data_IF_307554234642
#
_entry.id   IF_307554234642
#
_cell.length_a   1.000
_cell.length_b   1.000
_cell.length_c   1.000
_cell.angle_alpha   90.00
_cell.angle_beta   90.00
_cell.angle_gamma   90.00
#
_symmetry.space_group_name_H-M   'P 1'
#
loop_
_entity.id
_entity.type
_entity.pdbx_description
1 polymer ?
#
# COMPACT_ATOMS: atom_id res chain seq x y z
N UNK A 1 -2.89 10.49 18.40
CA UNK A 1 -1.72 9.71 18.67
C UNK A 1 -1.27 9.87 20.26
N UNK A 2 -0.99 9.36 20.55
CA UNK A 2 -0.15 9.23 22.11
C UNK A 2 1.39 9.65 22.09
N UNK A 3 1.93 9.86 23.18
CA UNK A 3 3.25 10.00 22.80
C UNK A 3 4.21 8.40 23.25
N UNK A 4 3.58 7.85 23.54
CA UNK A 4 4.39 6.34 23.36
C UNK A 4 4.50 6.07 22.06
N UNK A 5 3.25 5.84 20.90
CA UNK A 5 3.07 5.78 19.66
C UNK A 5 4.44 6.30 18.91
N UNK A 6 4.33 7.98 18.83
CA UNK A 6 5.26 8.71 18.14
C UNK A 6 6.76 8.29 18.52
N UNK A 7 7.10 8.29 19.97
CA UNK A 7 8.51 7.15 20.31
C UNK A 7 8.89 5.66 19.61
N UNK A 8 7.24 4.76 19.49
CA UNK A 8 7.78 3.96 19.09
C UNK A 8 8.56 3.81 17.07
N UNK A 9 7.33 4.72 16.78
CA UNK A 9 7.71 5.14 15.96
C UNK A 9 8.59 5.83 14.96
N UNK A 10 8.78 6.97 15.59
CA UNK A 10 10.42 7.67 15.11
C UNK A 10 11.50 6.93 15.51
N UNK A 11 11.75 5.86 16.57
CA UNK A 11 12.81 5.23 17.49
C UNK A 11 12.56 3.63 16.09
N UNK A 12 11.88 3.55 15.81
CA UNK A 12 11.83 2.17 14.49
C UNK A 12 12.61 2.79 13.06
N UNK A 13 12.13 4.35 13.30
CA UNK A 13 12.28 4.95 11.76
C UNK A 13 13.80 5.20 11.99
N UNK A 14 14.22 5.54 12.97
CA UNK A 14 15.88 6.18 13.26
C UNK A 14 16.73 4.69 12.92
N UNK A 15 16.09 3.71 14.12
CA UNK A 15 17.30 2.30 13.81
C UNK A 15 17.33 1.58 12.33
N UNK A 16 15.96 1.99 12.10
CA UNK A 16 16.00 1.49 10.33
C UNK A 16 16.84 2.64 9.13
N UNK A 17 17.02 3.53 9.55
CA UNK A 17 17.56 5.16 8.79
C UNK A 17 19.22 4.71 9.06
N UNK A 18 19.50 4.19 10.39
CA UNK A 18 20.89 4.04 11.17
C UNK A 18 21.71 2.87 10.29
N UNK A 19 20.55 1.89 10.61
CA UNK A 19 20.73 0.66 9.78
C UNK A 19 21.23 0.66 7.76
N UNK A 20 20.37 1.41 7.39
CA UNK A 20 20.38 1.92 5.86
C UNK A 20 21.58 2.74 5.55
N UNK A 21 21.93 3.58 6.13
CA UNK A 21 22.91 4.25 6.39
C UNK A 21 24.54 3.96 6.20
N UNK A 22 24.43 2.82 7.50
CA UNK A 22 25.54 2.45 8.18
C UNK A 22 26.08 1.31 8.09
N UNK A 23 25.12 0.27 7.48
CA UNK A 23 24.91 -1.12 7.02
C UNK A 23 24.61 -1.48 5.65
N UNK A 24 23.82 -0.33 4.78
CA UNK A 24 23.83 -0.74 3.58
C UNK A 24 24.93 -0.29 2.08
N UNK A 25 25.58 -1.12 1.32
CA UNK A 25 26.33 -0.53 0.44
C UNK A 25 25.79 0.95 -0.36
N UNK A 26 24.68 0.68 -0.83
CA UNK A 26 24.08 2.05 -1.26
C UNK A 26 22.45 1.96 -0.61
N UNK A 27 21.79 3.34 -0.22
CA UNK A 27 20.54 3.34 -0.17
C UNK A 27 20.05 5.00 -1.22
N UNK A 28 18.54 4.39 -2.19
CA UNK A 28 18.27 5.17 -3.15
C UNK A 28 16.96 5.59 -2.44
N UNK A 29 16.48 6.66 -2.70
CA UNK A 29 15.24 7.14 -2.65
C UNK A 29 14.49 7.98 -4.18
N UNK A 30 13.74 7.26 -4.36
CA UNK A 30 13.21 8.29 -5.91
C UNK A 30 11.48 8.05 -5.73
N UNK A 31 11.32 9.39 -6.13
CA UNK A 31 9.81 10.23 -6.22
C UNK A 31 9.33 10.42 -5.33
N UNK A 32 10.45 10.91 -4.22
CA UNK A 32 9.86 11.16 -2.80
C UNK A 32 9.70 12.50 -2.32
N UNK A 33 9.95 13.39 -3.53
CA UNK A 33 9.50 14.90 -3.25
C UNK A 33 8.18 14.92 -3.15
N UNK A 34 7.53 14.32 -4.52
CA UNK A 34 5.94 14.14 -4.88
C UNK A 34 5.44 13.14 -3.50
N UNK A 35 6.03 12.21 -3.21
CA UNK A 35 4.81 11.73 -2.06
C UNK A 35 5.03 12.61 -0.97
N UNK A 36 6.08 13.04 -0.60
CA UNK A 36 5.83 14.57 0.42
C UNK A 36 4.98 15.60 0.22
N UNK A 37 4.84 16.05 -0.91
CA UNK A 37 3.94 16.90 -1.28
C UNK A 37 2.62 16.25 -1.27
N UNK A 38 2.01 15.37 -1.59
CA UNK A 38 0.76 14.57 -1.31
C UNK A 38 0.92 14.30 -0.18
N UNK A 39 1.87 13.73 0.70
CA UNK A 39 1.41 13.21 2.72
C UNK A 39 0.88 14.74 3.22
N UNK A 40 1.48 15.93 2.74
CA UNK A 40 1.75 17.13 3.66
C UNK A 40 0.50 18.14 2.77
N UNK A 41 -0.22 17.82 1.58
CA UNK A 41 -1.33 18.93 0.91
C UNK A 41 -2.61 19.05 2.57
N UNK A 42 -2.39 19.93 2.11
CA UNK A 42 -3.74 21.01 3.10
C UNK A 42 -4.82 20.88 2.76
N UNK A 43 -5.01 20.73 1.10
CA UNK A 43 -6.49 20.48 0.57
C UNK A 43 -6.61 19.42 0.65
N UNK A 44 -5.66 18.11 0.82
CA UNK A 44 -6.12 16.37 0.70
C UNK A 44 -6.58 16.59 2.59
N UNK A 45 -5.85 17.07 3.41
CA UNK A 45 -6.40 17.02 4.51
C UNK A 45 -7.81 17.77 4.44
N UNK A 46 -8.11 19.01 4.60
CA UNK A 46 -9.29 19.37 4.56
C UNK A 46 -10.87 18.80 3.72
N UNK A 47 -10.40 18.38 2.28
CA UNK A 47 -10.42 17.68 2.16
C UNK A 47 -11.88 15.77 2.36
N UNK A 48 -10.92 15.91 3.21
CA UNK A 48 -10.68 14.17 4.42
C UNK A 48 -10.31 13.27 3.78
N UNK A 49 -9.73 13.19 2.43
CA UNK A 49 -8.91 12.50 1.28
C UNK A 49 -8.38 11.85 1.82
N UNK A 50 -8.30 10.37 1.91
CA UNK A 50 -6.79 9.24 2.83
C UNK A 50 -5.54 8.82 1.54
N UNK A 51 -4.73 9.05 2.22
CA UNK A 51 -3.62 8.14 1.51
C UNK A 51 -3.73 6.81 1.83
N UNK A 52 -3.44 5.98 0.56
CA UNK A 52 -4.11 4.37 0.37
C UNK A 52 -2.11 4.33 -0.59
N UNK A 53 -1.01 3.90 0.19
CA UNK A 53 -0.01 3.28 -0.30
C UNK A 53 0.10 2.11 -0.14
N UNK A 54 0.71 1.43 -1.76
CA UNK A 54 1.05 -0.04 -1.20
C UNK A 54 2.16 -0.43 -1.98
N UNK A 55 3.04 -1.45 -1.40
CA UNK A 55 4.46 -2.13 -2.25
C UNK A 55 4.52 -3.44 -2.64
N UNK A 56 5.11 -3.58 -2.92
CA UNK A 56 5.52 -5.16 -3.40
C UNK A 56 6.33 -5.87 -2.14
N UNK A 57 6.04 -6.70 -2.15
CA UNK A 57 6.40 -7.39 -0.70
C UNK A 57 7.74 -8.33 -0.96
N UNK A 58 8.89 -8.13 -0.33
CA UNK A 58 10.28 -8.81 -0.88
C UNK A 58 10.73 -9.01 0.57
N UNK A 59 10.83 -8.97 1.61
CA UNK A 59 11.51 -9.25 2.89
C UNK A 59 10.52 -8.81 4.02
N UNK A 60 10.60 -9.81 5.12
CA UNK A 60 10.04 -9.11 6.68
C UNK A 60 10.57 -8.01 6.97
N UNK A 61 11.19 -7.56 6.75
CA UNK A 61 11.97 -6.11 7.00
C UNK A 61 11.38 -4.77 5.86
N UNK A 62 10.97 -5.16 5.27
CA UNK A 62 10.15 -4.19 4.12
C UNK A 62 9.30 -2.96 5.13
N UNK A 63 8.80 -3.15 5.71
CA UNK A 63 8.10 -1.93 6.63
C UNK A 63 8.62 -1.25 7.32
N UNK A 64 9.81 -1.52 8.62
CA UNK A 64 10.43 -0.56 9.28
C UNK A 64 11.03 -0.19 8.13
N UNK A 65 12.45 -0.98 6.96
CA UNK A 65 12.78 -0.51 6.44
C UNK A 65 12.68 0.74 5.27
N UNK A 66 10.97 0.60 4.42
CA UNK A 66 10.82 1.13 3.85
C UNK A 66 10.88 2.39 4.42
N UNK A 67 10.06 2.92 5.69
CA UNK A 67 10.23 4.06 5.97
C UNK A 67 10.93 4.68 7.20
N UNK A 68 12.73 3.89 7.04
CA UNK A 68 13.70 4.49 7.14
C UNK A 68 14.16 5.59 6.13
N UNK A 69 13.57 5.13 5.38
CA UNK A 69 14.30 5.76 4.06
C UNK A 69 13.75 7.41 3.88
N UNK A 70 12.43 7.76 4.69
CA UNK A 70 11.93 9.24 4.57
C UNK A 70 13.34 9.77 5.63
N UNK A 71 13.12 10.95 5.08
CA UNK A 71 14.34 12.14 5.74
C UNK A 71 14.16 12.74 7.04
N UNK A 72 15.40 12.69 8.08
CA UNK A 72 15.01 13.27 9.53
C UNK A 72 15.12 15.01 9.22
N UNK A 73 14.91 15.60 10.29
CA UNK A 73 14.94 16.68 11.01
C UNK A 73 16.98 16.75 10.78
N UNK A 74 16.83 17.77 9.70
CA UNK A 74 18.74 17.92 9.96
C UNK A 74 19.58 17.25 8.54
N UNK A 75 18.42 16.48 7.75
CA UNK A 75 19.19 15.52 7.10
C UNK A 75 19.88 16.31 5.66
N UNK A 76 20.57 17.01 5.55
CA UNK A 76 21.27 18.35 4.53
C UNK A 76 21.86 16.77 3.69
N UNK A 77 21.26 16.44 2.70
CA UNK A 77 21.51 15.89 1.53
C UNK A 77 22.78 16.97 0.83
N UNK A 78 24.01 17.09 0.88
CA UNK A 78 24.63 17.91 -0.16
C UNK A 78 24.69 17.91 -1.45
N UNK A 79 23.71 16.50 -2.26
CA UNK A 79 23.58 16.48 -3.30
C UNK A 79 21.84 16.75 -3.73
N UNK A 80 21.17 17.24 -3.14
CA UNK A 80 19.92 17.60 -2.91
C UNK A 80 19.34 19.01 -2.51
N UNK A 81 18.99 19.85 -3.01
CA UNK A 81 18.72 21.21 -2.74
C UNK A 81 17.44 21.15 -1.31
N UNK A 82 17.96 21.88 0.01
CA UNK A 82 17.01 21.86 0.70
C UNK A 82 15.58 21.54 1.21
N UNK A 83 15.35 19.60 1.30
CA UNK A 83 14.26 19.62 1.26
C UNK A 83 13.15 20.37 2.14
N UNK A 84 12.20 20.84 1.95
CA UNK A 84 11.30 22.23 2.30
C UNK A 84 10.27 21.57 2.93
N UNK A 85 10.13 20.44 2.99
CA UNK A 85 8.99 19.36 3.39
C UNK A 85 9.62 18.55 4.98
N UNK A 86 8.63 18.98 5.91
CA UNK A 86 9.02 18.62 7.17
C UNK A 86 8.71 17.19 7.17
N UNK A 87 10.14 15.93 8.03
CA UNK A 87 9.98 14.95 7.80
C UNK A 87 8.52 14.28 8.31
N UNK A 88 8.51 12.74 7.54
CA UNK A 88 6.73 12.70 8.43
C UNK A 88 6.68 11.95 9.63
N UNK A 89 7.62 11.91 10.69
CA UNK A 89 7.68 11.31 11.50
C UNK A 89 8.54 12.10 12.83
N UNK A 90 9.17 13.31 12.44
CA UNK A 90 9.39 14.26 13.10
C UNK A 90 9.14 15.30 13.04
N UNK A 91 7.39 15.50 13.03
CA UNK A 91 6.49 16.84 13.09
C UNK A 91 5.93 16.65 14.09
N UNK A 92 5.26 17.98 14.59
CA UNK A 92 4.10 18.38 15.71
C UNK A 92 3.23 17.61 15.56
N UNK A 93 2.55 16.70 14.62
CA UNK A 93 1.54 15.95 14.75
C UNK A 93 1.66 14.31 14.51
N UNK A 94 2.43 13.65 14.48
CA UNK A 94 3.03 12.45 14.26
C UNK A 94 2.11 11.38 13.47
N UNK A 95 0.82 11.64 14.64
CA UNK A 95 -0.60 11.16 14.20
C UNK A 95 -0.74 11.17 13.04
N UNK A 96 -0.66 12.85 12.19
CA UNK A 96 -1.40 12.89 10.65
C UNK A 96 -0.59 11.95 10.03
N UNK A 97 0.81 12.07 9.90
CA UNK A 97 1.81 12.03 9.22
C UNK A 97 2.40 10.53 8.92
N UNK A 98 2.09 9.81 10.23
CA UNK A 98 2.57 7.97 10.06
C UNK A 98 1.40 7.36 9.86
N UNK A 99 1.88 6.18 8.78
CA UNK A 99 1.47 5.29 7.82
C UNK A 99 0.60 4.31 9.44
N UNK A 100 -0.41 3.95 9.53
CA UNK A 100 -1.04 2.57 9.76
C UNK A 100 -0.63 1.64 8.79
N UNK A 101 -0.52 0.42 8.96
CA UNK A 101 -0.22 -1.02 8.25
C UNK A 101 -0.95 -1.84 8.78
N UNK A 102 -0.90 -2.82 8.26
CA UNK A 102 -1.56 -4.09 8.71
C UNK A 102 -0.46 -5.43 8.64
N UNK A 103 -0.77 -6.25 9.76
CA UNK A 103 0.20 -7.52 10.01
C UNK A 103 -0.05 -8.38 10.40
N UNK A 104 0.12 -9.78 9.45
CA UNK A 104 -0.47 -11.16 10.05
C UNK A 104 -0.34 -11.88 11.12
N UNK A 105 -1.47 -12.05 12.24
CA UNK A 105 -1.17 -12.35 13.35
C UNK A 105 -0.33 -13.39 13.98
N UNK A 106 -0.39 -14.71 12.98
CA UNK A 106 0.27 -15.24 13.01
C UNK A 106 1.99 -15.43 13.10
N UNK A 107 1.97 -14.12 12.45
CA UNK A 107 3.67 -13.67 12.20
C UNK A 107 3.91 -12.54 13.48
N UNK A 108 3.18 -11.84 13.26
CA UNK A 108 3.41 -10.35 14.76
C UNK A 108 3.27 -10.56 15.93
N UNK A 109 1.83 -10.94 16.22
CA UNK A 109 1.67 -11.31 17.58
C UNK A 109 1.44 -12.16 18.13
N UNK A 110 3.03 -12.63 19.00
CA UNK A 110 3.39 -14.07 19.14
C UNK A 110 3.52 -14.34 20.36
N UNK A 111 2.86 -13.18 21.09
CA UNK A 111 2.97 -12.61 22.73
C UNK A 111 2.66 -11.46 22.65
N UNK A 112 2.05 -10.97 24.51
CA UNK A 112 1.25 -9.65 24.86
C UNK A 112 2.40 -8.30 24.40
N UNK A 113 3.68 -8.70 24.73
CA UNK A 113 4.50 -7.97 24.43
C UNK A 113 4.89 -7.15 23.23
N UNK A 114 5.06 -8.23 22.05
CA UNK A 114 4.70 -8.08 20.82
C UNK A 114 2.99 -7.08 20.29
N UNK A 115 2.13 -7.64 20.85
CA UNK A 115 0.91 -7.04 20.35
C UNK A 115 0.77 -6.14 20.66
N UNK A 116 1.60 -5.19 22.30
CA UNK A 116 1.66 -4.25 22.74
C UNK A 116 2.21 -3.14 22.05
N UNK A 117 3.69 -3.91 21.42
CA UNK A 117 4.31 -3.04 20.52
C UNK A 117 4.23 -2.57 18.89
N UNK A 118 3.61 -3.74 18.49
CA UNK A 118 2.45 -3.02 17.12
C UNK A 118 1.71 -2.22 16.99
N UNK A 119 0.65 -2.80 17.96
CA UNK A 119 -0.62 -1.46 18.52
C UNK A 119 -0.04 -0.66 18.49
N UNK A 120 1.20 -0.09 19.48
CA UNK A 120 1.49 0.88 19.65
C UNK A 120 2.52 1.52 18.38
N UNK A 121 2.67 0.98 17.24
CA UNK A 121 3.51 1.37 16.19
C UNK A 121 2.28 1.89 15.08
N UNK A 122 1.27 1.66 15.82
CA UNK A 122 -0.02 1.61 14.57
C UNK A 122 -0.36 0.37 13.44
N UNK A 123 -0.30 -0.58 13.80
CA UNK A 123 -0.28 -1.82 13.19
C UNK A 123 -1.50 -2.74 13.65
N UNK A 124 -2.41 -2.83 12.51
CA UNK A 124 -3.55 -3.48 12.65
C UNK A 124 -3.36 -5.09 12.81
N UNK A 125 -3.99 -5.90 13.28
CA UNK A 125 -4.17 -7.18 13.38
C UNK A 125 -4.39 -7.79 12.34
N UNK A 126 -4.50 -8.41 11.17
CA UNK A 126 -5.25 -9.16 10.42
C UNK A 126 -4.94 -10.85 10.16
N UNK A 127 -5.93 -11.52 10.29
CA UNK A 127 -6.05 -13.03 10.31
C UNK A 127 -5.78 -13.48 8.68
N UNK A 128 -4.67 -14.31 8.44
CA UNK A 128 -4.96 -15.08 6.88
C UNK A 128 -5.65 -16.03 6.83
N UNK A 129 -6.13 -16.29 5.48
CA UNK A 129 -7.33 -17.09 5.70
C UNK A 129 -8.47 -16.83 5.49
N UNK A 130 -9.01 -15.86 6.80
CA UNK A 130 -10.09 -14.83 6.46
C UNK A 130 -10.76 -14.25 5.30
N UNK A 131 -11.65 -13.74 5.50
CA UNK A 131 -11.98 -12.62 4.76
C UNK A 131 -11.48 -11.78 4.31
N UNK A 132 -11.67 -10.59 3.75
CA UNK A 132 -11.34 -9.28 3.47
C UNK A 132 -12.36 -8.26 4.50
N UNK A 133 -13.56 -9.06 4.99
CA UNK A 133 -14.35 -8.47 6.32
C UNK A 133 -14.23 -9.32 7.68
N UNK A 134 -12.85 -8.17 7.77
CA UNK A 134 -12.64 -8.46 9.47
C UNK A 134 -12.30 -6.94 10.11
N UNK A 135 -12.55 -6.53 11.26
CA UNK A 135 -12.49 -5.48 11.71
C UNK A 135 -11.12 -4.75 11.94
N UNK A 136 -9.99 -5.60 11.73
CA UNK A 136 -8.65 -4.57 11.10
C UNK A 136 -8.90 -3.53 9.52
N UNK A 137 -9.59 -4.17 8.95
CA UNK A 137 -9.76 -3.43 7.37
C UNK A 137 -11.39 -2.66 7.86
N UNK A 138 -12.14 -2.69 8.72
CA UNK A 138 -12.96 -1.89 8.72
C UNK A 138 -12.06 -0.19 9.78
N UNK A 139 -11.10 -0.80 10.67
CA UNK A 139 -10.64 0.27 10.90
C UNK A 139 -9.64 0.90 10.12
N UNK A 140 -8.74 0.10 9.29
CA UNK A 140 -8.27 1.25 7.92
C UNK A 140 -9.00 1.92 7.50
N UNK A 141 -10.33 1.54 7.45
CA UNK A 141 -11.08 2.56 6.54
C UNK A 141 -11.61 3.94 7.13
N UNK A 142 -11.91 3.70 8.67
CA UNK A 142 -12.01 4.64 9.30
C UNK A 142 -11.00 5.37 9.62
N UNK A 143 -9.58 5.39 9.29
CA UNK A 143 -8.19 5.92 9.25
C UNK A 143 -8.33 6.47 7.91
N UNK A 144 -8.99 6.20 7.11
CA UNK A 144 -8.89 6.37 5.62
C UNK A 144 -9.82 7.67 5.30
N UNK A 145 -11.22 7.44 6.01
CA UNK A 145 -12.15 8.25 6.29
C UNK A 145 -11.94 9.45 6.96
N UNK A 146 -10.73 9.81 7.93
CA UNK A 146 -9.93 10.97 8.64
C UNK A 146 -9.24 11.56 7.73
N UNK A 147 -9.02 11.12 6.48
CA UNK A 147 -7.93 11.58 5.86
C UNK A 147 -6.24 11.25 5.99
N UNK A 148 -6.18 9.81 6.97
CA UNK A 148 -5.48 9.80 7.39
C UNK A 148 -4.20 8.68 6.33
N UNK A 149 -3.13 7.91 6.45
CA UNK A 149 -2.75 7.40 6.01
C UNK A 149 -2.52 5.78 6.02
N UNK A 150 -2.92 4.99 5.09
CA UNK A 150 -2.69 3.33 5.43
C UNK A 150 -2.02 3.46 4.32
N UNK A 151 -0.73 1.89 4.80
CA UNK A 151 -0.17 0.97 3.97
C UNK A 151 -0.21 -0.40 3.85
N UNK A 152 -0.01 -0.92 2.83
CA UNK A 152 -0.49 -2.24 2.33
C UNK A 152 0.68 -3.37 2.31
N UNK A 153 1.17 -4.26 2.13
CA UNK A 153 1.74 -4.90 0.94
C UNK A 153 0.37 -5.98 0.46
N UNK A 154 -0.16 -5.81 -0.68
CA UNK A 154 -1.38 -6.68 -0.98
C UNK A 154 -1.08 -7.88 -1.04
N UNK A 155 0.01 -8.17 -1.91
CA UNK A 155 0.55 -9.39 -2.26
C UNK A 155 0.29 -10.52 -1.39
N UNK A 156 0.06 -10.17 0.82
CA UNK A 156 -0.30 -10.58 2.13
C UNK A 156 0.58 -11.54 1.96
N UNK A 157 2.11 -11.75 1.45
CA UNK A 157 3.13 -12.76 1.67
C UNK A 157 4.41 -12.30 1.26
N UNK A 158 5.26 -12.58 2.12
CA UNK A 158 6.45 -12.15 1.04
C UNK A 158 6.88 -12.81 -0.39
N UNK A 159 7.09 -12.05 -1.57
CA UNK A 159 7.86 -12.94 -2.91
C UNK A 159 8.57 -13.47 -2.64
N UNK A 160 8.70 -14.57 -2.73
CA UNK A 160 9.40 -15.65 -2.64
C UNK A 160 10.13 -16.35 -3.87
N UNK A 161 8.98 -15.76 -5.09
CA UNK A 161 9.57 -15.80 -6.23
C UNK A 161 10.83 -15.41 -6.33
N UNK A 162 11.22 -16.17 -7.82
CA UNK A 162 13.00 -16.07 -8.53
C UNK A 162 12.77 -15.08 -9.75
N UNK A 163 11.17 -15.05 -10.07
CA UNK A 163 10.68 -14.09 -10.80
C UNK A 163 10.51 -12.97 -10.50
N UNK A 164 10.41 -11.81 -11.24
CA UNK A 164 9.84 -10.17 -11.30
C UNK A 164 8.38 -10.22 -10.81
N UNK A 165 7.84 -10.97 -10.90
CA UNK A 165 5.84 -11.27 -10.70
C UNK A 165 5.45 -10.80 -9.73
N UNK A 166 4.80 -9.95 -9.49
CA UNK A 166 3.98 -9.60 -8.26
C UNK A 166 2.89 -10.90 -8.31
N UNK A 167 2.54 -11.37 -7.09
CA UNK A 167 1.41 -12.19 -6.86
C UNK A 167 0.07 -11.71 -6.79
N UNK A 168 -0.60 -12.18 -7.19
CA UNK A 168 -1.98 -11.55 -7.04
C UNK A 168 -2.35 -10.66 -5.98
N UNK A 169 -2.62 -9.61 -5.83
CA UNK A 169 -3.34 -9.20 -4.75
C UNK A 169 -4.74 -9.15 -4.28
N UNK A 170 -5.25 -9.14 -2.78
CA UNK A 170 -6.08 -9.61 -1.89
C UNK A 170 -6.80 -7.96 -2.10
N UNK A 171 -7.95 -8.97 -1.74
CA UNK A 171 -9.07 -7.85 -2.05
C UNK A 171 -9.26 -6.51 -0.96
N UNK A 172 -8.60 -6.89 0.18
CA UNK A 172 -8.28 -6.16 1.30
C UNK A 172 -7.73 -4.80 0.75
N UNK A 173 -7.15 -4.91 -0.01
CA UNK A 173 -7.13 -3.39 -0.88
C UNK A 173 -8.02 -2.29 -1.52
N UNK A 174 -8.75 -3.45 -2.80
CA UNK A 174 -9.75 -2.70 -3.12
C UNK A 174 -10.77 -2.88 -1.63
N UNK A 175 -10.75 -3.60 -1.14
CA UNK A 175 -11.77 -2.79 0.28
C UNK A 175 -11.90 -1.59 0.36
N UNK A 176 -10.20 -1.60 0.65
CA UNK A 176 -10.05 0.16 1.50
C UNK A 176 -10.24 1.31 0.59
N UNK A 177 -9.72 1.02 -0.88
CA UNK A 177 -10.19 2.08 -1.34
C UNK A 177 -11.75 2.20 -1.81
N UNK A 178 -12.36 0.99 -2.05
CA UNK A 178 -14.38 1.21 -2.49
C UNK A 178 -14.82 1.46 -1.63
N UNK A 179 -14.56 1.10 -0.52
CA UNK A 179 -15.70 1.40 0.87
C UNK A 179 -15.28 2.43 1.75
N UNK A 180 -14.16 2.99 1.42
CA UNK A 180 -13.88 4.19 2.17
C UNK A 180 -14.89 5.59 1.72
N UNK A 181 -15.34 6.76 2.55
CA UNK A 181 -16.17 7.68 2.22
C UNK A 181 -15.64 8.86 1.30
N UNK A 182 -14.66 8.34 0.50
CA UNK A 182 -14.08 9.31 -0.58
C UNK A 182 -13.01 8.43 -1.20
N UNK A 183 -12.29 8.96 -2.22
CA UNK A 183 -12.22 7.99 -3.13
C UNK A 183 -10.48 8.17 -2.62
N UNK A 184 -9.71 7.38 -2.37
CA UNK A 184 -8.20 7.78 -1.71
C UNK A 184 -7.14 7.67 -2.48
N UNK A 185 -5.91 8.79 -2.24
CA UNK A 185 -5.01 8.97 -3.07
C UNK A 185 -4.66 7.69 -3.36
N UNK A 186 -4.60 6.80 -4.12
CA UNK A 186 -3.81 5.56 -4.34
C UNK A 186 -2.24 5.66 -4.73
N UNK A 187 -0.97 5.29 -4.22
CA UNK A 187 0.17 5.22 -4.82
C UNK A 187 1.04 3.96 -4.28
N UNK A 188 1.67 3.45 -5.88
CA UNK A 188 2.33 2.32 -5.45
C UNK A 188 3.66 2.81 -5.20
N UNK A 189 4.34 1.44 -4.80
CA UNK A 189 5.54 1.98 -4.43
C UNK A 189 6.62 0.82 -4.39
N UNK A 190 7.66 0.56 -5.11
CA UNK A 190 8.54 -0.61 -5.62
C UNK A 190 9.66 -0.46 -4.38
N UNK A 191 10.06 -1.45 -3.68
CA UNK A 191 10.94 -1.43 -3.01
C UNK A 191 11.91 -3.16 -4.28
N UNK A 192 13.26 -2.64 -3.85
CA UNK A 192 14.22 -3.76 -4.47
C UNK A 192 15.65 -3.76 -3.41
N UNK A 193 16.03 -4.71 -3.40
CA UNK A 193 17.02 -4.89 -2.45
C UNK A 193 17.36 -5.50 -0.56
N UNK A 194 15.87 -5.46 -0.28
CA UNK A 194 15.58 -5.56 0.79
C UNK A 194 15.13 -7.23 1.59
N UNK A 195 15.10 -7.96 0.35
CA UNK A 195 15.71 -9.46 0.39
C UNK A 195 16.95 -9.67 0.57
N UNK A 196 18.02 -9.01 0.05
CA UNK A 196 19.25 -8.98 0.47
C UNK A 196 19.91 -8.98 1.27
N UNK A 197 19.11 -8.06 1.99
CA UNK A 197 19.00 -7.77 4.06
C UNK A 197 18.38 -9.04 4.61
N UNK A 198 17.50 -9.69 4.34
CA UNK A 198 17.02 -10.82 5.11
C UNK A 198 16.72 -11.52 4.17
N UNK A 199 17.39 -12.56 3.99
CA UNK A 199 16.72 -13.61 2.41
C UNK A 199 16.32 -14.74 3.37
N UNK A 200 15.57 -15.33 1.93
CA UNK A 200 14.75 -16.46 2.59
C UNK A 200 14.63 -17.31 1.71
N UNK A 201 15.34 -18.58 1.56
CA UNK A 201 15.43 -19.23 3.01
C UNK A 201 17.22 -18.78 3.41
N UNK A 202 17.01 -18.89 4.71
CA UNK A 202 18.42 -18.30 5.39
C UNK A 202 18.98 -19.14 6.47
N UNK A 203 20.31 -19.24 6.45
CA UNK A 203 21.45 -20.03 7.13
C UNK A 203 21.34 -19.41 8.95
N UNK A 204 21.79 -19.67 9.75
CA UNK A 204 21.66 -18.98 11.02
C UNK A 204 22.76 -18.52 11.34
N UNK A 205 23.37 -17.25 11.74
CA UNK A 205 21.74 -16.53 13.08
C UNK A 205 20.67 -16.20 12.52
N UNK A 206 19.42 -16.50 12.27
CA UNK A 206 18.38 -16.58 11.78
C UNK A 206 17.74 -14.48 11.39
N UNK A 207 18.18 -13.99 12.74
CA UNK A 207 17.51 -12.82 13.31
C UNK A 207 18.08 -11.77 13.21
N UNK A 208 19.11 -11.88 12.33
CA UNK A 208 20.33 -10.61 12.21
C UNK A 208 20.38 -10.44 10.62
N UNK A 209 20.04 -9.00 10.35
CA UNK A 209 19.71 -8.62 9.44
C UNK A 209 21.31 -8.82 9.05
N UNK A 210 21.49 -8.75 7.47
CA UNK A 210 23.18 -8.62 6.56
C UNK A 210 23.25 -7.30 6.20
N UNK A 211 24.77 -6.92 6.03
CA UNK A 211 25.09 -5.43 5.51
C UNK A 211 25.19 -5.97 3.94
N UNK A 212 25.96 -4.70 3.60
CA UNK A 212 26.27 -4.48 2.42
C UNK A 212 24.84 -4.86 1.23
N UNK A 213 24.11 -5.10 1.30
CA UNK A 213 22.75 -4.39 0.46
C UNK A 213 22.84 -3.49 -0.15
N UNK A 214 22.67 -3.44 -1.54
CA UNK A 214 21.97 -2.06 -2.39
C UNK A 214 20.44 -2.03 -2.33
N UNK A 215 19.96 -1.62 -2.07
CA UNK A 215 18.54 -0.97 -1.32
C UNK A 215 17.54 0.18 -2.36
N UNK A 216 16.65 -0.14 -2.78
CA UNK A 216 16.19 1.18 -3.38
C UNK A 216 14.78 1.44 -3.07
N UNK A 217 14.31 2.31 -3.17
CA UNK A 217 13.27 2.61 -3.06
C UNK A 217 12.03 3.43 -3.70
N UNK A 218 11.42 3.38 -4.46
CA UNK A 218 10.99 4.13 -5.43
C UNK A 218 9.30 4.58 -5.42
N UNK A 219 9.30 5.70 -5.03
CA UNK A 219 7.63 6.06 -4.86
C UNK A 219 7.09 6.41 -6.17
N UNK A 220 6.10 5.75 -6.89
CA UNK A 220 5.19 6.13 -7.80
C UNK A 220 4.44 7.63 -7.80
N UNK A 221 4.15 7.22 -9.07
CA UNK A 221 2.80 8.46 -9.60
C UNK A 221 1.32 7.89 -8.99
N UNK A 222 0.30 8.73 -8.47
CA UNK A 222 -0.79 8.61 -8.04
C UNK A 222 -1.42 7.69 -9.06
N UNK A 223 -2.17 6.37 -8.70
CA UNK A 223 -3.08 5.81 -9.62
C UNK A 223 -4.41 7.38 -9.48
N UNK A 224 -4.77 7.30 -11.18
CA UNK A 224 -5.56 8.29 -11.78
C UNK A 224 -6.87 7.76 -11.53
N UNK A 225 -7.69 8.92 -11.08
CA UNK A 225 -8.84 9.03 -10.38
C UNK A 225 -9.69 8.39 -11.82
N UNK A 226 -9.27 8.91 -13.18
CA UNK A 226 -9.37 8.26 -14.36
C UNK A 226 -9.43 6.68 -14.68
N UNK A 227 -8.85 6.19 -14.22
CA UNK A 227 -8.53 4.80 -14.00
C UNK A 227 -9.16 4.01 -13.11
N UNK A 228 -9.46 4.51 -12.39
CA UNK A 228 -10.56 4.44 -11.16
C UNK A 228 -11.79 4.07 -11.04
N UNK A 229 -11.95 5.19 -11.71
CA UNK A 229 -13.20 5.52 -12.03
C UNK A 229 -14.17 4.15 -13.39
N UNK A 230 -13.16 3.60 -14.53
CA UNK A 230 -12.99 2.57 -15.40
C UNK A 230 -13.40 1.65 -14.91
N UNK A 231 -12.92 0.88 -13.55
CA UNK A 231 -13.16 -0.09 -12.90
C UNK A 231 -14.32 0.03 -12.22
N UNK A 232 -15.04 1.35 -11.77
CA UNK A 232 -16.31 1.79 -10.49
C UNK A 232 -17.39 2.14 -11.70
N UNK A 233 -17.67 1.26 -12.45
CA UNK A 233 -18.61 1.79 -13.84
C UNK A 233 -19.82 2.16 -12.63
N UNK A 234 -21.16 3.48 -13.47
CA UNK A 234 -22.40 3.31 -12.92
C UNK A 234 -23.41 1.66 -12.85
N UNK A 235 -22.57 0.84 -13.48
CA UNK A 235 -23.76 -0.05 -13.73
C UNK A 235 -22.91 -1.02 -12.37
N UNK A 236 -22.13 -1.10 -12.18
CA UNK A 236 -21.63 -1.68 -11.58
C UNK A 236 -22.02 -2.19 -9.45
N UNK A 237 -22.69 -1.13 -9.46
CA UNK A 237 -23.10 -1.02 -8.29
C UNK A 237 -22.44 -0.80 -7.18
N UNK A 238 -21.03 -0.48 -6.82
CA UNK A 238 -19.95 -0.87 -6.06
C UNK A 238 -19.26 0.28 -5.84
N UNK A 239 -19.43 1.25 -5.63
CA UNK A 239 -19.25 2.74 -5.41
C UNK A 239 -19.92 3.30 -4.15
N UNK A 240 -18.63 3.38 -3.20
CA UNK A 240 -19.42 3.88 -1.75
C UNK A 240 -20.23 3.16 -0.91
N UNK A 241 -20.32 1.62 -1.12
CA UNK A 241 -21.21 0.48 -0.31
C UNK A 241 -20.27 0.25 0.47
N UNK A 242 -20.33 1.35 1.90
CA UNK A 242 -20.72 0.99 2.92
C UNK A 242 -20.54 2.19 3.32
N UNK A 243 -21.44 3.43 3.53
CA UNK A 243 -20.72 4.52 4.43
C UNK A 243 -21.22 4.00 6.46
N UNK A 244 -20.00 4.35 6.87
CA UNK A 244 -20.48 4.28 8.08
C UNK A 244 -21.66 4.71 8.86
N UNK A 245 -22.81 5.31 7.88
CA UNK A 245 -24.24 6.11 8.23
C UNK A 245 -25.62 5.33 7.56
N UNK A 246 -24.58 4.14 7.03
CA UNK A 246 -25.79 3.07 6.01
C UNK A 246 -26.65 2.11 7.87
N UNK A 247 -27.23 3.18 8.73
CA UNK A 247 -27.85 2.57 9.56
C UNK A 247 -29.17 2.98 8.85
N UNK A 248 -29.71 3.79 8.13
CA UNK A 248 -31.04 4.27 7.39
C UNK A 248 -31.43 3.34 6.29
N UNK A 249 -30.18 2.51 5.45
CA UNK A 249 -30.29 2.35 3.95
C UNK A 249 -30.76 0.35 4.40
N UNK A 250 -30.66 0.04 5.23
CA UNK A 250 -31.31 -1.60 5.03
C UNK A 250 -32.72 -1.78 5.27
N UNK A 251 -33.52 -0.41 5.61
CA UNK A 251 -34.87 -0.78 5.99
C UNK A 251 -35.67 -0.25 3.81
N UNK A 252 -34.61 0.68 3.32
CA UNK A 252 -35.20 1.76 1.97
C UNK A 252 -34.56 1.47 0.95
N UNK A 253 -35.79 1.16 0.16
CA UNK A 253 -34.48 0.43 -1.67
C UNK A 253 -34.28 2.16 -2.04
N UNK A 254 -33.02 2.16 -1.75
CA UNK A 254 -32.11 3.75 -2.35
C UNK A 254 -32.80 4.06 -3.67
N UNK A 255 -33.04 5.14 -3.94
CA UNK A 255 -33.36 5.81 -5.41
C UNK A 255 -32.03 5.58 -6.17
N UNK A 256 -32.61 5.35 -7.72
CA UNK A 256 -30.88 6.30 -8.33
C UNK A 256 -30.54 7.06 -8.24
N UNK A 257 -31.50 8.45 -7.82
CA UNK A 257 -30.71 9.63 -7.45
C UNK A 257 -29.59 9.76 -5.92
N UNK A 258 -30.64 8.90 -5.04
CA UNK A 258 -29.12 8.76 -4.05
C UNK A 258 -28.33 8.43 -4.52
N UNK A 259 -27.93 6.81 -5.31
CA UNK A 259 -26.53 6.16 -5.58
C UNK A 259 -25.95 7.63 -6.34
N UNK A 260 -26.85 7.90 -7.83
CA UNK A 260 -25.61 9.00 -8.12
C UNK A 260 -25.34 10.28 -7.25
N UNK A 261 -25.84 10.79 -6.36
CA UNK A 261 -25.47 11.75 -5.07
C UNK A 261 -24.02 11.45 -4.68
N UNK A 262 -24.27 9.72 -3.95
CA UNK A 262 -23.20 9.03 -3.41
C UNK A 262 -21.96 8.74 -4.02
N UNK A 263 -22.04 8.52 -5.14
CA UNK A 263 -21.33 8.48 -6.35
C UNK A 263 -20.23 9.98 -6.56
N UNK A 264 -21.29 10.65 -6.80
CA UNK A 264 -20.72 12.47 -6.74
C UNK A 264 -19.69 12.32 -5.80
N UNK A 265 -20.45 12.24 -4.62
CA UNK A 265 -19.83 12.67 -3.46
C UNK A 265 -18.77 12.10 -3.30
N UNK A 266 -18.66 10.89 -3.31
CA UNK A 266 -16.99 9.97 -3.35
C UNK A 266 -16.11 9.89 -4.25
N UNK A 267 -16.71 10.75 -5.29
CA UNK A 267 -15.39 11.28 -6.75
C UNK A 267 -15.31 12.97 -6.41
N UNK A 268 -16.21 13.15 -6.67
CA UNK A 268 -15.73 15.14 -6.53
C UNK A 268 -15.78 15.47 -5.12
N UNK A 269 -16.37 14.86 -4.04
CA UNK A 269 -15.40 15.76 -2.18
C UNK A 269 -14.25 15.27 -2.67
N UNK A 270 -13.80 14.18 -3.14
CA UNK A 270 -12.42 13.66 -3.02
C UNK A 270 -11.29 14.41 -3.94
N UNK A 271 -10.23 15.38 -2.94
CA UNK A 271 -9.09 15.93 -3.68
C UNK A 271 -8.07 14.54 -4.17
N UNK A 272 -8.05 15.05 -5.50
CA UNK A 272 -6.66 13.98 -6.00
C UNK A 272 -5.65 14.93 -6.45
N UNK A 273 -4.30 13.96 -6.69
CA UNK A 273 -3.28 15.43 -7.13
C UNK A 273 -3.23 15.32 -8.52
N UNK A 274 -3.11 16.71 -9.02
CA UNK A 274 -2.78 16.93 -10.17
C UNK A 274 -1.18 16.66 -10.45
N UNK A 275 -0.57 15.94 -11.15
CA UNK A 275 0.57 15.34 -11.50
C UNK A 275 1.54 16.17 -12.13
N UNK A 276 0.89 16.59 -12.95
CA UNK A 276 1.86 17.92 -13.40
C UNK A 276 2.18 19.20 -12.75
N UNK A 277 1.12 19.65 -11.70
CA UNK A 277 1.27 20.30 -10.94
C UNK A 277 2.21 20.13 -9.80
N UNK A 278 2.11 18.75 -9.81
CA UNK A 278 3.04 18.39 -8.10
C UNK A 278 4.72 17.98 -8.24
N UNK A 279 5.15 18.79 -9.61
CA UNK A 279 6.34 18.78 -9.96
C UNK A 279 6.96 18.09 -11.67
N UNK A 280 7.56 18.60 -11.98
CA UNK A 280 8.18 18.34 -13.59
C UNK A 280 8.75 16.62 -12.82
N UNK A 281 8.97 15.84 -14.05
CA UNK A 281 9.26 14.26 -13.94
C UNK A 281 10.75 13.98 -13.65
N UNK A 282 11.25 13.69 -12.35
CA UNK A 282 12.39 13.46 -12.30
C UNK A 282 13.48 12.18 -13.25
N UNK A 283 14.75 12.98 -13.26
CA UNK A 283 15.09 12.42 -14.62
C UNK A 283 15.35 10.47 -14.88
N UNK A 284 15.34 9.88 -13.90
CA UNK A 284 14.94 8.47 -13.95
C UNK A 284 13.33 8.11 -14.50
N UNK A 285 12.57 8.98 -14.26
CA UNK A 285 10.99 8.44 -15.00
C UNK A 285 11.17 8.94 -16.71
N UNK A 286 11.93 9.97 -16.70
CA UNK A 286 11.99 10.22 -18.06
C UNK A 286 12.87 9.16 -19.04
N UNK A 287 14.36 8.57 -18.46
CA UNK A 287 15.12 7.74 -18.56
C UNK A 287 14.22 6.08 -18.85
N UNK A 288 13.46 5.61 -17.62
CA UNK A 288 12.92 4.47 -17.66
C UNK A 288 11.53 4.57 -18.87
N UNK A 289 10.86 5.83 -19.30
CA UNK A 289 10.15 5.72 -19.60
C UNK A 289 8.82 5.98 -19.00
N UNK A 290 8.87 5.90 -17.70
CA UNK A 290 7.95 5.68 -16.74
C UNK A 290 7.17 7.04 -16.45
N UNK A 291 7.36 8.05 -17.18
CA UNK A 291 6.58 9.43 -17.33
C UNK A 291 5.12 8.96 -18.60
N UNK A 292 6.02 8.73 -19.78
CA UNK A 292 4.84 9.12 -21.13
C UNK A 292 4.30 7.28 -20.83
N UNK A 293 4.55 6.16 -19.91
CA UNK A 293 3.57 5.47 -19.75
C UNK A 293 2.29 5.83 -18.96
N UNK A 294 2.67 6.30 -18.01
CA UNK A 294 1.76 6.94 -17.36
C UNK A 294 0.73 7.75 -17.60
N UNK A 295 1.04 8.62 -18.34
CA UNK A 295 0.16 9.61 -19.46
C UNK A 295 -0.80 8.70 -20.51
N UNK A 296 -0.48 8.15 -21.42
CA UNK A 296 -1.11 7.14 -21.74
C UNK A 296 -2.36 6.61 -21.12
N UNK A 297 -1.84 6.07 -19.75
CA UNK A 297 -2.66 5.12 -19.06
C UNK A 297 -3.96 6.18 -18.69
N UNK A 298 -3.60 7.34 -18.56
CA UNK A 298 -4.33 8.22 -18.37
C UNK A 298 -5.56 8.51 -19.59
N UNK A 299 -4.90 8.65 -20.60
CA UNK A 299 -5.43 9.29 -21.90
C UNK A 299 -6.22 8.23 -22.52
N UNK A 300 -5.38 6.75 -23.08
CA UNK A 300 -6.24 5.91 -23.57
C UNK A 300 -7.70 5.24 -22.93
N UNK A 301 -8.66 5.32 -24.04
CA UNK A 301 -9.93 4.71 -23.83
C UNK A 301 -9.63 3.62 -24.24
N UNK A 302 -9.04 2.33 -24.30
CA UNK A 302 -8.84 1.06 -24.91
C UNK A 302 -7.98 0.36 -23.76
N UNK A 303 -7.77 -1.00 -23.98
CA UNK A 303 -7.33 -1.88 -22.49
C UNK A 303 -6.09 -1.08 -21.81
N UNK A 304 -5.85 -1.16 -20.37
CA UNK A 304 -5.24 -0.85 -19.31
C UNK A 304 -4.36 -2.01 -19.89
N UNK A 305 -3.10 -1.70 -19.78
CA UNK A 305 -1.98 -3.37 -19.77
C UNK A 305 -2.29 -3.96 -18.68
N UNK A 306 -2.52 -5.20 -18.38
CA UNK A 306 -3.53 -5.68 -17.78
C UNK A 306 -2.12 -6.68 -17.86
N UNK A 307 -0.83 -7.02 -16.80
CA UNK A 307 -0.16 -7.81 -16.72
C UNK A 307 -0.76 -9.47 -16.32
N UNK A 308 -0.56 -10.16 -17.31
CA UNK A 308 -1.70 -11.86 -17.24
C UNK A 308 -1.56 -12.16 -16.01
N UNK A 309 -2.63 -12.75 -15.31
CA UNK A 309 -3.05 -13.42 -13.92
C UNK A 309 -1.68 -14.04 -13.73
N UNK A 310 -1.12 -13.96 -12.23
CA UNK A 310 0.17 -14.36 -12.21
C UNK A 310 0.36 -15.67 -12.07
N UNK A 311 0.96 -16.50 -12.74
CA UNK A 311 0.88 -18.29 -12.55
C UNK A 311 1.35 -18.92 -11.21
N UNK A 312 0.55 -19.87 -10.86
CA UNK A 312 0.59 -20.03 -9.56
C UNK A 312 1.84 -20.87 -9.47
N UNK A 313 2.08 -21.23 -10.38
CA UNK A 313 3.26 -22.54 -10.91
C UNK A 313 5.23 -21.23 -10.01
N UNK A 314 5.12 -20.12 -10.24
CA UNK A 314 6.02 -19.30 -9.79
C UNK A 314 6.14 -18.77 -8.53
N UNK A 315 5.23 -19.35 -7.21
CA UNK A 315 5.23 -19.03 -6.10
C UNK A 315 5.17 -20.23 -5.20
N UNK A 316 5.85 -20.17 -3.60
CA UNK A 316 5.63 -21.63 -3.13
C UNK A 316 4.45 -21.89 -2.92
N UNK A 317 3.65 -23.05 -2.61
CA UNK A 317 2.13 -22.86 -1.89
C UNK A 317 1.79 -22.15 -0.92
N UNK A 318 1.00 -21.65 -0.67
CA UNK A 318 0.55 -20.70 0.33
C UNK A 318 -0.03 -21.78 1.44
N UNK A 319 0.40 -21.70 2.71
CA UNK A 319 -0.11 -22.34 3.65
C UNK A 319 -1.34 -22.39 4.12
N UNK A 320 -2.53 -23.85 4.01
CA UNK A 320 -3.88 -23.14 4.33
C UNK A 320 -3.85 -22.67 6.18
N UNK A 321 -4.67 -21.46 6.08
CA UNK A 321 -4.42 -21.04 7.88
C UNK A 321 -5.78 -21.80 8.10
N UNK A 322 -5.45 -22.38 9.22
CA UNK A 322 -6.83 -22.55 10.16
C UNK A 322 -7.15 -21.48 11.00
N UNK A 323 -8.39 -21.37 11.49
CA UNK A 323 -8.97 -20.27 12.23
C UNK A 323 -8.07 -20.36 13.93
N UNK A 324 -7.71 -19.23 14.51
CA UNK A 324 -6.90 -19.31 15.80
C UNK A 324 -8.25 -20.24 16.88
N UNK A 325 -7.73 -20.50 17.77
CA UNK A 325 -8.36 -21.48 18.99
C UNK A 325 -9.76 -20.67 19.17
N UNK A 326 -9.71 -19.18 19.20
CA UNK A 326 -10.52 -18.42 19.43
C UNK A 326 -11.77 -18.27 18.21
N UNK A 327 -11.52 -19.01 16.99
CA UNK A 327 -12.37 -18.49 15.60
C UNK A 327 -12.24 -17.31 15.10
N UNK A 328 -12.47 -17.56 13.69
CA UNK A 328 -11.85 -16.30 13.07
C UNK A 328 -12.76 -14.76 14.30
N UNK A 329 -12.18 -14.08 13.91
CA UNK A 329 -12.61 -12.83 14.82
C UNK A 329 -14.32 -12.29 13.83
N UNK A 330 -14.88 -12.36 14.76
CA UNK A 330 -16.33 -12.19 14.17
C UNK A 330 -16.97 -10.17 14.10
N UNK A 331 -17.61 -10.06 13.36
CA UNK A 331 -18.20 -8.73 13.26
C UNK A 331 -19.27 -8.37 14.06
N UNK A 332 -18.92 -7.21 14.30
CA UNK A 332 -20.18 -6.73 14.75
C UNK A 332 -21.44 -6.57 13.91
N UNK A 333 -22.86 -7.11 14.04
CA UNK A 333 -23.88 -6.81 13.41
C UNK A 333 -23.59 -5.70 12.16
N UNK A 334 -23.59 -4.19 12.97
CA UNK A 334 -24.10 -3.00 12.29
C UNK A 334 -22.74 -2.79 11.76
N UNK A 335 -21.22 -2.95 12.03
CA UNK A 335 -20.53 -2.86 11.12
C UNK A 335 -20.10 -2.76 9.43
N UNK A 336 -19.35 -2.41 9.40
CA UNK A 336 -19.01 -2.18 7.66
C UNK A 336 -18.73 -3.27 6.99
N UNK A 337 -17.93 -4.21 7.78
CA UNK A 337 -17.49 -5.70 7.62
C UNK A 337 -19.33 -6.53 7.47
N UNK A 338 -19.65 -6.49 8.24
CA UNK A 338 -20.99 -7.53 8.19
C UNK A 338 -21.90 -6.50 7.34
N UNK A 339 -22.17 -5.61 6.98
CA UNK A 339 -23.03 -4.80 5.97
C UNK A 339 -22.44 -5.54 4.52
N UNK A 340 -21.25 -5.39 4.29
CA UNK A 340 -20.53 -5.45 3.24
C UNK A 340 -20.20 -6.85 2.54
N UNK A 341 -20.17 -7.78 3.83
CA UNK A 341 -20.57 -9.41 3.54
C UNK A 341 -22.31 -9.38 3.25
N UNK A 342 -22.89 -9.16 3.53
CA UNK A 342 -24.34 -8.86 3.02
C UNK A 342 -24.69 -8.53 1.30
N UNK A 343 -24.25 -7.11 1.36
CA UNK A 343 -23.97 -6.69 -0.21
C UNK A 343 -23.55 -7.78 -1.03
N UNK A 344 -22.40 -8.28 -0.54
CA UNK A 344 -21.42 -9.32 -1.39
C UNK A 344 -22.61 -10.75 -1.26
N UNK A 345 -23.16 -11.14 -0.63
CA UNK A 345 -24.23 -12.34 -0.84
C UNK A 345 -25.64 -11.95 -1.93
N UNK A 346 -25.87 -10.28 -2.11
CA UNK A 346 -27.04 -10.24 -2.70
C UNK A 346 -26.70 -9.62 -4.35
N UNK A 347 -25.66 -9.45 -4.25
CA UNK A 347 -24.91 -8.57 -5.40
C UNK A 347 -23.58 -9.04 -6.03
N UNK A 348 -23.54 -10.60 -6.20
CA UNK A 348 -22.53 -11.21 -6.76
C UNK A 348 -21.06 -10.36 -7.81
N UNK A 349 -21.54 -9.48 -8.31
CA UNK A 349 -20.99 -8.72 -9.22
C UNK A 349 -19.97 -8.27 -8.68
N UNK A 350 -20.19 -7.64 -7.35
CA UNK A 350 -19.12 -6.95 -6.50
C UNK A 350 -17.69 -7.76 -6.02
N UNK A 351 -17.94 -9.05 -6.27
CA UNK A 351 -16.67 -9.97 -6.56
C UNK A 351 -15.77 -9.93 -7.43
N UNK A 352 -16.42 -9.28 -8.60
CA UNK A 352 -16.04 -8.91 -9.93
C UNK A 352 -15.17 -7.60 -9.94
N UNK A 353 -15.83 -6.51 -9.40
CA UNK A 353 -15.34 -5.60 -9.24
C UNK A 353 -13.94 -5.23 -8.42
N UNK A 354 -14.07 -6.53 -7.13
CA UNK A 354 -12.88 -6.16 -6.49
C UNK A 354 -11.64 -6.96 -6.87
N UNK A 355 -12.34 -7.87 -7.46
CA UNK A 355 -11.01 -8.69 -8.26
C UNK A 355 -10.35 -7.61 -9.51
N UNK A 356 -11.24 -6.67 -10.52
CA UNK A 356 -10.85 -5.63 -10.99
C UNK A 356 -9.75 -4.85 -10.78
N UNK A 357 -10.44 -4.15 -9.71
CA UNK A 357 -9.28 -3.39 -8.88
C UNK A 357 -8.40 -3.61 -8.25
N UNK A 358 -8.48 -4.72 -7.42
CA UNK A 358 -6.87 -5.44 -7.32
C UNK A 358 -6.48 -5.45 -8.82
N UNK A 359 -6.72 -5.69 -9.69
CA UNK A 359 -6.20 -6.47 -10.84
C UNK A 359 -5.25 -4.71 -11.33
N UNK A 360 -6.05 -3.95 -11.20
CA UNK A 360 -6.18 -2.68 -11.71
C UNK A 360 -4.64 -2.16 -10.95
N UNK A 361 -4.62 -2.17 -9.50
CA UNK A 361 -3.64 -1.52 -8.56
C UNK A 361 -2.09 -2.54 -8.95
N UNK A 362 -2.50 -3.85 -8.88
CA UNK A 362 -1.01 -4.46 -9.19
C UNK A 362 -0.57 -4.22 -10.96
N UNK A 363 -1.44 -3.89 -11.46
CA UNK A 363 -0.90 -3.39 -13.14
C UNK A 363 -0.06 -2.02 -12.80
N UNK A 364 -0.91 -1.10 -11.97
CA UNK A 364 0.15 0.01 -11.88
C UNK A 364 1.40 0.11 -11.38
N UNK A 365 1.63 -1.13 -10.17
CA UNK A 365 2.29 -1.18 -9.37
C UNK A 365 3.64 -2.09 -10.38
N UNK A 366 3.07 -3.06 -11.21
CA UNK A 366 3.75 -4.10 -12.09
C UNK A 366 4.51 -3.02 -13.43
N UNK A 367 3.86 -1.56 -13.96
CA UNK A 367 4.43 -1.01 -14.48
C UNK A 367 5.59 -0.12 -13.63
N UNK A 368 5.23 0.28 -12.75
CA UNK A 368 6.54 0.89 -12.11
C UNK A 368 7.52 -0.01 -11.48
N UNK A 369 7.36 -1.43 -11.64
CA UNK A 369 8.75 -1.99 -11.49
C UNK A 369 9.27 -2.35 -12.85
N UNK A 370 8.70 -2.03 -13.55
CA UNK A 370 9.31 -2.27 -15.21
C UNK A 370 10.07 -1.60 -15.13
N UNK A 371 9.41 -0.44 -15.39
CA UNK A 371 10.40 0.99 -15.58
C UNK A 371 11.49 0.86 -14.26
N UNK A 372 11.44 0.64 -13.36
CA UNK A 372 12.53 0.55 -12.29
C UNK A 372 13.62 -0.35 -12.61
N UNK A 373 13.28 -1.59 -13.19
CA UNK A 373 14.43 -2.54 -13.32
C UNK A 373 14.81 -2.30 -15.07
N UNK A 374 14.43 -1.39 -15.91
CA UNK A 374 14.52 -0.80 -17.22
C UNK A 374 15.90 0.54 -16.57
N UNK A 375 15.73 1.37 -15.25
CA UNK A 375 16.61 1.95 -15.02
C UNK A 375 17.53 1.65 -14.24
N UNK A 376 17.36 0.60 -13.52
CA UNK A 376 18.53 -0.41 -12.79
C UNK A 376 19.68 -1.25 -13.81
N UNK A 377 19.15 -1.46 -15.45
CA UNK A 377 19.90 -1.98 -16.40
C UNK A 377 19.56 -3.44 -16.66
N UNK A 378 18.14 -4.01 -15.53
CA UNK A 378 17.48 -5.31 -15.93
C UNK A 378 17.34 -5.75 -16.76
N UNK A 379 16.78 -4.84 -17.76
CA UNK A 379 15.77 -5.23 -19.06
C UNK A 379 14.49 -5.25 -18.25
N UNK A 380 13.90 -5.65 -19.61
CA UNK A 380 11.85 -5.34 -19.24
C UNK A 380 11.75 -6.76 -19.08
N UNK A 381 12.49 -7.98 -18.93
CA UNK A 381 12.19 -9.29 -18.53
C UNK A 381 12.55 -9.56 -17.14
N UNK A 382 12.89 -11.06 -16.94
CA UNK A 382 13.41 -11.43 -15.08
C UNK A 382 14.81 -10.49 -14.95
N UNK A 383 14.01 -9.69 -14.45
CA UNK A 383 15.73 -8.76 -13.27
C UNK A 383 15.14 -9.40 -12.13
N UNK A 384 16.34 -8.68 -11.45
CA UNK A 384 16.40 -8.84 -9.54
C UNK A 384 15.62 -8.44 -8.85
N UNK A 385 14.47 -8.97 -8.34
CA UNK A 385 13.48 -9.01 -7.30
C UNK A 385 13.54 -10.00 -6.63
N UNK A 386 13.33 -11.25 -6.77
CA UNK A 386 13.83 -11.75 -5.12
C UNK A 386 14.97 -12.79 -5.01
N UNK A 387 15.86 -13.28 -4.52
CA UNK A 387 16.61 -13.83 -4.08
C UNK A 387 17.84 -14.24 -4.69
N UNK A 388 18.44 -13.60 -4.94
CA UNK A 388 19.84 -14.16 -5.76
C UNK A 388 20.72 -14.76 -4.60
N UNK A 389 20.09 -16.00 -4.39
CA UNK A 389 21.17 -16.86 -3.65
C UNK A 389 22.90 -16.97 -4.65
N UNK A 390 23.30 -16.22 -3.70
CA UNK A 390 24.44 -15.79 -4.71
C UNK A 390 24.95 -17.07 -4.55
N UNK A 391 25.27 -17.77 -6.06
CA UNK A 391 26.17 -19.07 -6.29
C UNK A 391 27.23 -19.23 -5.64
N UNK A 392 26.94 -20.29 -4.59
CA UNK A 392 28.27 -20.72 -3.90
C UNK A 392 29.47 -20.40 -4.65
N UNK A 393 30.35 -19.78 -4.28
CA UNK A 393 32.05 -19.78 -4.91
C UNK A 393 32.44 -20.70 -3.70
#
# INVERSE_FOLDING_TARGET
MGLASATVIAGVASLSRAFLSLGCNSFEVRGLDRFLRILHSPERRQSRTGLLTYANHVSVLDEPLLWGTLPFRGSVNPLRPAQTLPPPFYTSNPAENARWTLAASDIVYKNAAMAAFFNTGQVLETFRGASPFQPALDRALEILDKGRWVHVFPEGYVNLSRTTDLRRFKWGISRMAMEADRAPVCIPIWITGFDQVMPEPRSAPRWLPRLGASVTVTFGRPVSQAAMQRVFTADSRCIGAVPSKAEDDASTSLTEQDRRHREGHYWESAWQPNVETLGPPEDWETRSGYESLHSQSQSSSSATYAPPPPQNSHYPPLATHKPPPQGWPTNPPHSRAARALQLESTHPERASVRSAFAALLRAEMARLGMCVRREMGDGDGEGRLAHTIMQQS
#
